data_IF_897484610459
#
_entry.id   IF_897484610459
#
_cell.length_a   1.000
_cell.length_b   1.000
_cell.length_c   1.000
_cell.angle_alpha   90.00
_cell.angle_beta   90.00
_cell.angle_gamma   90.00
#
_symmetry.space_group_name_H-M   'P 1'
#
loop_
_entity.id
_entity.type
_entity.pdbx_description
1 polymer ?
#
# COMPACT_ATOMS: atom_id res chain seq x y z
N UNK A 1 -48.41 13.13 -3.12
CA UNK A 1 -48.13 11.34 -3.01
C UNK A 1 -47.27 11.51 -2.94
N UNK A 2 -46.46 11.52 -1.66
CA UNK A 2 -45.12 11.24 -1.43
C UNK A 2 -45.06 9.72 -1.07
N UNK A 3 -44.07 9.65 -1.98
CA UNK A 3 -43.24 8.09 -1.95
C UNK A 3 -42.00 7.85 -1.15
N UNK A 4 -42.38 7.16 -0.07
CA UNK A 4 -41.07 7.29 0.86
C UNK A 4 -41.42 5.93 0.44
N UNK A 5 -40.36 4.61 0.29
CA UNK A 5 -39.70 3.88 0.34
C UNK A 5 -38.16 3.42 0.48
N UNK A 6 -38.20 2.67 1.66
CA UNK A 6 -36.74 2.08 1.91
C UNK A 6 -35.83 2.38 2.00
N UNK A 7 -35.11 2.77 3.24
CA UNK A 7 -34.18 2.79 4.27
C UNK A 7 -34.37 1.37 5.36
N UNK A 8 -34.20 0.52 5.08
CA UNK A 8 -34.31 -0.45 6.03
C UNK A 8 -32.92 -1.82 5.03
N UNK A 9 -32.40 -2.21 6.01
CA UNK A 9 -30.98 -3.58 5.80
C UNK A 9 -29.85 -3.28 5.26
N UNK A 10 -29.07 -2.48 6.04
CA UNK A 10 -27.88 -2.35 6.43
C UNK A 10 -27.21 -2.16 7.52
N UNK A 11 -27.87 -3.24 8.94
CA UNK A 11 -27.14 -2.46 10.16
C UNK A 11 -27.22 -3.89 10.71
N UNK A 12 -26.33 -5.16 10.31
CA UNK A 12 -25.87 -5.82 11.12
C UNK A 12 -25.16 -6.89 10.86
N UNK A 13 -23.45 -6.95 10.99
CA UNK A 13 -22.76 -7.66 10.89
C UNK A 13 -21.04 -7.28 10.91
N UNK A 14 -20.95 -6.33 12.31
CA UNK A 14 -19.55 -5.83 12.90
C UNK A 14 -20.30 -5.54 14.41
N UNK A 15 -20.47 -6.10 15.00
CA UNK A 15 -20.33 -6.14 16.70
C UNK A 15 -20.18 -7.45 17.23
N UNK A 16 -19.36 -8.43 17.63
CA UNK A 16 -19.06 -9.37 18.09
C UNK A 16 -17.38 -9.59 17.99
N UNK A 17 -16.83 -8.75 18.74
CA UNK A 17 -15.53 -8.94 18.56
C UNK A 17 -14.69 -8.06 19.61
N UNK A 18 -15.21 -7.82 20.95
CA UNK A 18 -15.23 -8.03 22.37
C UNK A 18 -14.94 -8.85 23.35
N UNK A 19 -14.32 -10.02 22.95
CA UNK A 19 -13.83 -10.78 24.23
C UNK A 19 -13.10 -10.44 24.91
N UNK A 20 -13.15 -9.79 25.70
CA UNK A 20 -12.19 -9.48 26.88
C UNK A 20 -12.79 -9.92 28.03
N UNK A 21 -12.92 -11.08 28.38
CA UNK A 21 -12.55 -12.48 29.37
C UNK A 21 -11.99 -13.46 29.31
N UNK A 22 -11.23 -12.96 30.56
CA UNK A 22 -9.45 -14.18 30.39
C UNK A 22 -8.67 -13.60 30.92
N UNK A 23 -8.45 -12.46 31.24
CA UNK A 23 -6.80 -12.41 31.96
C UNK A 23 -7.55 -12.52 33.51
N UNK A 24 -7.32 -14.23 33.93
CA UNK A 24 -7.48 -14.61 35.31
C UNK A 24 -5.89 -14.26 35.46
N UNK A 25 -5.74 -13.39 36.50
CA UNK A 25 -5.37 -13.74 37.40
C UNK A 25 -3.60 -14.64 37.80
N UNK A 26 -3.00 -14.10 37.29
CA UNK A 26 -1.25 -14.76 37.09
C UNK A 26 -0.88 -13.86 37.65
N UNK A 27 -0.88 -13.88 39.58
CA UNK A 27 -0.34 -13.51 41.18
C UNK A 27 1.41 -13.90 40.74
N UNK A 28 1.71 -12.60 40.59
CA UNK A 28 3.77 -12.62 40.40
C UNK A 28 3.49 -13.34 42.27
N UNK A 29 4.16 -14.56 42.34
CA UNK A 29 4.85 -15.17 43.47
C UNK A 29 6.27 -14.46 43.81
N UNK A 30 6.38 -13.39 44.27
CA UNK A 30 7.70 -13.14 44.89
C UNK A 30 8.21 -13.70 46.04
N UNK A 31 8.90 -14.23 45.23
CA UNK A 31 9.30 -15.60 46.11
C UNK A 31 11.11 -14.49 46.77
N UNK A 32 10.28 -13.72 48.25
CA UNK A 32 10.81 -13.43 48.90
C UNK A 32 12.13 -13.94 49.92
N UNK A 33 13.22 -14.34 49.36
CA UNK A 33 14.30 -14.86 50.01
C UNK A 33 14.22 -14.65 51.22
N UNK A 34 14.40 -15.26 52.54
CA UNK A 34 14.31 -15.01 53.71
C UNK A 34 15.73 -14.92 54.79
N UNK A 35 16.37 -15.71 53.78
CA UNK A 35 17.51 -15.48 54.34
C UNK A 35 19.32 -14.92 54.09
N UNK A 36 18.85 -13.31 53.71
CA UNK A 36 19.93 -12.45 53.51
C UNK A 36 19.59 -11.43 54.31
N UNK A 37 18.87 -11.43 55.86
CA UNK A 37 18.89 -9.98 56.50
C UNK A 37 19.59 -9.86 57.98
N UNK A 38 20.66 -11.02 57.91
CA UNK A 38 21.85 -10.90 59.13
C UNK A 38 22.88 -10.46 58.68
N UNK A 39 23.61 -9.45 58.59
CA UNK A 39 25.02 -8.61 58.53
C UNK A 39 25.46 -7.43 57.43
N UNK A 40 23.84 -6.29 58.14
CA UNK A 40 24.45 -5.06 58.08
C UNK A 40 24.15 -4.24 58.89
N UNK A 41 25.92 -4.18 59.55
CA UNK A 41 26.47 -2.94 59.99
C UNK A 41 26.64 -1.99 59.71
N UNK A 42 26.15 -0.50 59.65
CA UNK A 42 25.93 0.26 59.91
C UNK A 42 27.16 1.20 59.41
N UNK A 43 27.98 0.73 58.37
CA UNK A 43 29.61 1.77 58.18
C UNK A 43 28.80 3.39 57.46
N UNK A 44 28.94 4.32 58.37
CA UNK A 44 28.29 5.50 57.85
C UNK A 44 29.28 5.65 56.42
N UNK A 45 28.83 5.67 55.40
CA UNK A 45 29.49 5.48 54.33
C UNK A 45 29.30 6.56 54.00
N UNK A 46 30.26 7.73 53.91
CA UNK A 46 30.62 9.27 53.25
C UNK A 46 30.32 9.20 51.92
N UNK A 47 28.81 10.06 51.60
CA UNK A 47 28.42 9.95 50.43
C UNK A 47 29.74 9.97 49.54
N UNK A 48 29.97 9.65 48.24
CA UNK A 48 30.69 9.33 47.57
C UNK A 48 30.25 10.98 46.59
N UNK A 49 31.61 11.33 46.49
CA UNK A 49 31.27 12.81 45.95
C UNK A 49 31.34 12.82 44.10
N UNK A 50 29.90 13.52 43.86
CA UNK A 50 28.78 12.76 42.30
C UNK A 50 30.15 13.02 41.11
N UNK A 51 30.75 11.86 40.78
CA UNK A 51 31.71 11.67 39.35
C UNK A 51 31.24 13.04 38.59
N UNK A 52 31.57 13.56 38.28
CA UNK A 52 31.31 14.89 37.24
C UNK A 52 30.84 14.04 35.99
N UNK A 53 29.47 14.00 35.32
CA UNK A 53 28.96 13.54 34.13
C UNK A 53 29.53 13.43 33.20
N UNK A 54 29.49 12.20 32.18
CA UNK A 54 30.39 12.63 31.06
C UNK A 54 29.18 13.77 30.42
N UNK A 55 30.24 14.56 29.45
CA UNK A 55 29.32 15.50 29.32
C UNK A 55 27.93 14.95 28.07
N UNK A 56 27.26 15.68 28.09
CA UNK A 56 25.88 15.29 27.49
C UNK A 56 26.46 15.31 25.33
N UNK A 57 26.06 14.43 25.26
CA UNK A 57 26.40 13.39 23.52
C UNK A 57 25.31 15.00 22.85
N UNK A 58 26.31 15.34 21.43
CA UNK A 58 25.27 16.53 20.84
C UNK A 58 23.98 15.93 20.88
N UNK A 59 23.00 16.51 20.23
CA UNK A 59 21.97 15.97 19.86
C UNK A 59 21.73 14.99 18.59
N UNK A 60 22.51 15.61 17.56
CA UNK A 60 22.71 14.48 16.12
C UNK A 60 23.19 13.13 16.55
N UNK A 61 24.04 13.07 17.45
CA UNK A 61 23.89 11.55 18.30
C UNK A 61 22.97 11.03 18.96
N UNK A 62 21.96 11.12 18.51
CA UNK A 62 20.67 10.52 19.37
C UNK A 62 20.72 8.51 19.48
N UNK A 63 20.69 8.73 20.63
CA UNK A 63 20.52 7.37 21.01
C UNK A 63 19.69 6.26 20.31
N UNK A 64 19.99 5.84 19.31
CA UNK A 64 19.42 4.24 18.50
C UNK A 64 19.15 3.72 19.83
N UNK A 65 17.59 3.33 19.99
CA UNK A 65 16.95 2.48 20.31
C UNK A 65 17.29 1.24 20.26
N UNK A 66 17.84 0.31 20.75
CA UNK A 66 18.07 -1.25 20.77
C UNK A 66 16.71 -1.98 20.44
N UNK A 67 16.25 -2.10 19.17
CA UNK A 67 15.05 -3.08 18.60
C UNK A 67 14.77 -4.36 18.90
N UNK A 68 14.86 -5.26 19.71
CA UNK A 68 14.84 -6.22 19.71
C UNK A 68 14.00 -7.28 19.05
N UNK A 69 14.13 -8.22 17.82
CA UNK A 69 13.31 -8.43 17.57
C UNK A 69 13.17 -10.23 17.16
N UNK A 70 11.84 -10.58 17.10
CA UNK A 70 11.93 -12.42 17.58
C UNK A 70 11.46 -12.76 15.82
N UNK A 71 12.57 -13.12 15.08
CA UNK A 71 12.27 -13.74 13.78
C UNK A 71 12.23 -15.46 14.19
N UNK A 72 10.80 -15.75 12.86
CA UNK A 72 10.45 -17.15 13.23
C UNK A 72 11.16 -18.12 11.95
N UNK A 73 11.14 -18.76 11.67
CA UNK A 73 11.59 -19.85 11.31
C UNK A 73 12.85 -19.54 10.64
N UNK A 74 13.58 -19.83 8.92
CA UNK A 74 14.61 -19.52 8.28
C UNK A 74 14.56 -17.92 8.04
N UNK A 75 13.72 -16.81 8.58
CA UNK A 75 13.99 -15.77 8.22
C UNK A 75 15.44 -14.80 8.80
N UNK A 76 16.17 -15.32 9.84
CA UNK A 76 17.11 -15.08 10.19
C UNK A 76 18.23 -15.27 9.33
N UNK A 77 18.29 -16.31 8.26
CA UNK A 77 18.98 -16.95 7.78
C UNK A 77 18.78 -16.12 6.39
N UNK A 78 17.79 -16.09 5.82
CA UNK A 78 17.67 -14.73 4.41
C UNK A 78 18.51 -13.50 5.11
N UNK A 79 18.05 -12.93 6.43
CA UNK A 79 18.56 -11.81 6.69
C UNK A 79 19.83 -11.42 6.69
N UNK A 80 20.56 -12.76 7.34
CA UNK A 80 21.88 -12.75 7.19
C UNK A 80 22.68 -13.25 5.85
N UNK A 81 22.17 -13.95 5.07
CA UNK A 81 22.42 -13.64 3.47
C UNK A 81 22.54 -12.68 2.75
N UNK A 82 21.21 -11.80 3.09
CA UNK A 82 21.05 -10.78 2.39
C UNK A 82 22.43 -9.42 2.99
N UNK A 83 22.37 -9.83 4.16
CA UNK A 83 23.27 -8.92 4.88
C UNK A 83 24.77 -9.14 4.51
N UNK A 84 25.43 -10.36 4.12
CA UNK A 84 26.23 -11.05 3.75
C UNK A 84 26.26 -10.12 2.33
N UNK A 85 25.52 -10.19 1.63
CA UNK A 85 25.41 -9.96 0.21
C UNK A 85 25.47 -8.22 -0.10
N UNK A 86 24.68 -7.54 0.54
CA UNK A 86 25.18 -6.41 0.85
C UNK A 86 26.10 -5.68 1.76
N UNK A 87 26.94 -6.26 1.92
CA UNK A 87 28.17 -5.85 3.10
C UNK A 87 27.41 -5.34 4.33
N UNK A 88 26.25 -5.05 4.66
CA UNK A 88 25.68 -4.31 5.78
C UNK A 88 25.73 -5.37 7.22
N UNK A 89 25.47 -4.69 8.70
CA UNK A 89 24.99 -5.47 9.37
C UNK A 89 23.66 -6.05 9.18
N UNK A 90 23.15 -7.17 10.00
CA UNK A 90 21.88 -7.88 10.20
C UNK A 90 20.96 -6.66 10.75
N UNK A 91 21.50 -6.04 11.38
CA UNK A 91 20.32 -4.88 12.11
C UNK A 91 19.83 -3.69 11.16
N UNK A 92 21.63 -3.63 10.78
CA UNK A 92 20.91 -2.24 9.72
C UNK A 92 20.52 -2.54 8.41
N UNK A 93 20.43 -3.91 7.57
CA UNK A 93 19.95 -4.67 6.70
C UNK A 93 18.58 -4.31 7.15
N UNK A 94 18.28 -5.01 8.30
CA UNK A 94 16.61 -5.08 9.07
C UNK A 94 16.14 -3.76 8.76
N UNK A 95 16.69 -3.27 9.51
CA UNK A 95 16.12 -1.47 9.33
C UNK A 95 16.02 -0.88 7.94
N UNK A 96 17.16 -1.38 7.03
CA UNK A 96 17.18 -0.87 5.37
C UNK A 96 15.15 -1.02 4.60
N UNK A 97 15.47 -2.54 5.35
CA UNK A 97 14.30 -2.82 5.12
C UNK A 97 12.68 -2.76 5.18
N UNK A 98 12.39 -2.10 6.35
CA UNK A 98 11.33 -1.13 7.16
C UNK A 98 11.47 -0.63 6.70
N UNK A 99 12.70 0.61 6.78
CA UNK A 99 12.44 1.70 6.07
C UNK A 99 11.36 1.32 4.54
N UNK A 100 12.50 0.67 3.51
CA UNK A 100 11.89 0.65 2.53
C UNK A 100 10.11 0.27 2.01
N UNK A 101 9.81 -0.19 3.57
CA UNK A 101 8.67 -1.07 3.36
C UNK A 101 7.55 0.11 3.49
N UNK A 102 7.95 1.42 4.40
CA UNK A 102 7.26 2.61 4.17
C UNK A 102 6.89 3.25 2.98
N UNK A 103 8.28 3.57 2.39
CA UNK A 103 8.55 4.95 1.72
C UNK A 103 7.87 3.61 0.24
N UNK A 104 7.88 2.30 -0.04
CA UNK A 104 7.07 2.03 -1.43
C UNK A 104 5.86 2.47 -1.21
N UNK A 105 4.95 3.02 -0.47
CA UNK A 105 3.55 3.16 -0.63
C UNK A 105 4.16 4.72 -1.59
N UNK A 106 4.55 5.69 -0.89
CA UNK A 106 5.00 6.68 -1.63
C UNK A 106 5.46 7.10 -3.07
N UNK A 107 6.83 5.99 -3.31
CA UNK A 107 6.90 5.48 -4.53
C UNK A 107 6.39 5.22 -5.26
N UNK A 108 5.45 4.35 -4.78
CA UNK A 108 4.20 3.96 -5.89
C UNK A 108 3.33 4.68 -6.79
N UNK A 109 2.74 4.98 -5.38
CA UNK A 109 1.40 6.07 -5.29
C UNK A 109 1.71 7.40 -6.05
N UNK A 110 3.00 7.94 -5.42
CA UNK A 110 3.74 9.74 -5.12
C UNK A 110 2.66 9.88 -4.04
N UNK A 111 1.52 10.12 -3.83
CA UNK A 111 1.09 9.90 -2.05
C UNK A 111 -0.16 9.16 -1.37
N UNK A 112 0.62 9.47 -0.37
CA UNK A 112 -0.87 9.08 1.03
C UNK A 112 -2.17 8.75 -0.06
N UNK A 113 -2.30 9.92 -0.11
CA UNK A 113 -3.99 10.33 -0.75
C UNK A 113 -4.60 9.28 -1.98
N UNK A 114 -3.31 9.24 -2.54
CA UNK A 114 -3.95 8.65 -3.68
C UNK A 114 -3.66 6.87 -3.43
N UNK A 115 -3.02 6.35 -2.63
CA UNK A 115 -2.94 5.07 -2.09
C UNK A 115 -4.36 4.28 -1.58
N UNK A 116 -4.89 5.54 -0.51
CA UNK A 116 -6.26 5.65 -0.12
C UNK A 116 -6.92 5.76 -0.68
N UNK A 117 -7.19 6.43 -2.21
CA UNK A 117 -8.32 6.29 -3.20
C UNK A 117 -8.35 4.90 -3.78
N UNK A 118 -6.59 4.54 -3.87
CA UNK A 118 -6.91 3.42 -4.80
C UNK A 118 -7.12 1.82 -3.85
N UNK A 119 -6.69 1.98 -2.87
CA UNK A 119 -7.43 0.88 -1.53
C UNK A 119 -8.81 0.89 -1.65
N UNK A 120 -9.53 2.17 -1.44
CA UNK A 120 -10.93 2.15 -1.47
C UNK A 120 -12.07 1.86 -2.59
N UNK A 121 -10.88 1.88 -4.05
CA UNK A 121 -11.29 1.47 -5.67
C UNK A 121 -11.61 -0.32 -5.54
N UNK A 122 -10.13 -0.52 -4.97
CA UNK A 122 -9.64 -1.86 -4.80
C UNK A 122 -10.98 -2.95 -3.94
N UNK A 123 -10.84 -2.13 -2.78
CA UNK A 123 -12.11 -2.72 -2.11
C UNK A 123 -13.33 -2.81 -2.44
N UNK A 124 -13.78 -2.08 -3.29
CA UNK A 124 -15.28 -1.84 -3.67
C UNK A 124 -15.23 -2.72 -4.74
N UNK A 125 -13.83 -2.63 -5.70
CA UNK A 125 -14.23 -3.44 -6.75
C UNK A 125 -14.42 -5.33 -6.66
N UNK A 126 -13.47 -5.50 -5.58
CA UNK A 126 -13.50 -6.87 -4.67
C UNK A 126 -15.23 -7.64 -4.41
N UNK A 127 -15.43 -5.98 -3.40
CA UNK A 127 -16.39 -6.43 -2.77
C UNK A 127 -18.06 -6.76 -3.70
N UNK A 128 -18.06 -5.94 -4.62
CA UNK A 128 -18.97 -5.83 -5.90
C UNK A 128 -18.87 -7.40 -6.67
N UNK A 129 -17.74 -7.06 -7.06
CA UNK A 129 -17.79 -8.67 -8.41
C UNK A 129 -17.89 -9.71 -7.09
N UNK A 130 -17.17 -9.69 -6.47
CA UNK A 130 -17.90 -11.12 -4.95
C UNK A 130 -19.39 -11.30 -4.84
N UNK A 131 -19.71 -10.07 -4.91
CA UNK A 131 -21.25 -10.26 -4.46
C UNK A 131 -22.32 -10.41 -5.79
N UNK A 132 -21.54 -9.89 -7.05
CA UNK A 132 -22.49 -10.36 -8.19
C UNK A 132 -22.48 -11.58 -9.00
N UNK A 133 -21.32 -11.97 -8.44
CA UNK A 133 -20.76 -13.56 -8.87
C UNK A 133 -21.58 -14.54 -8.19
N UNK A 134 -21.97 -13.91 -6.22
CA UNK A 134 -22.68 -14.70 -6.31
C UNK A 134 -24.05 -15.07 -5.99
N UNK A 135 -24.58 -13.65 -7.16
CA UNK A 135 -25.71 -14.06 -6.94
C UNK A 135 -26.20 -14.33 -8.78
N UNK A 136 -24.92 -14.46 -9.52
CA UNK A 136 -25.19 -15.09 -10.76
C UNK A 136 -24.42 -16.39 -10.92
N UNK A 137 -25.63 -17.68 -10.76
CA UNK A 137 -25.74 -18.65 -10.16
C UNK A 137 -25.08 -19.73 -11.32
N UNK A 138 -24.06 -19.19 -12.52
CA UNK A 138 -23.30 -19.72 -13.43
C UNK A 138 -21.80 -20.49 -12.09
N UNK A 139 -21.79 -21.74 -12.22
CA UNK A 139 -20.81 -22.34 -11.32
C UNK A 139 -19.48 -22.73 -12.06
N UNK A 140 -19.33 -22.22 -13.19
CA UNK A 140 -17.95 -22.36 -13.83
C UNK A 140 -16.96 -20.94 -13.41
N UNK A 141 -17.51 -20.55 -12.96
CA UNK A 141 -16.38 -18.59 -12.59
C UNK A 141 -15.75 -19.46 -11.61
N UNK A 142 -14.68 -19.11 -10.67
CA UNK A 142 -14.21 -19.68 -9.70
C UNK A 142 -13.32 -18.34 -9.31
N UNK A 143 -13.45 -17.12 -9.75
CA UNK A 143 -12.64 -15.54 -10.01
C UNK A 143 -13.76 -14.58 -10.29
N UNK A 144 -14.32 -13.66 -9.75
CA UNK A 144 -15.03 -12.37 -10.20
C UNK A 144 -14.12 -11.79 -11.39
N UNK A 145 -13.08 -11.99 -11.80
CA UNK A 145 -12.50 -11.51 -12.43
C UNK A 145 -12.60 -12.54 -14.07
N UNK A 146 -13.09 -12.88 -13.58
CA UNK A 146 -13.27 -14.30 -14.72
C UNK A 146 -14.44 -14.17 -15.79
N UNK A 147 -15.92 -13.86 -14.56
CA UNK A 147 -17.51 -13.65 -15.18
C UNK A 147 -17.57 -11.87 -16.23
N UNK A 148 -17.71 -12.07 -16.97
CA UNK A 148 -17.53 -10.60 -17.79
C UNK A 148 -19.11 -9.73 -16.53
N UNK A 149 -19.83 -10.32 -16.15
CA UNK A 149 -20.90 -9.64 -15.69
C UNK A 149 -20.56 -9.34 -14.29
N UNK A 150 -19.66 -9.65 -13.54
CA UNK A 150 -19.14 -9.59 -12.50
C UNK A 150 -18.06 -8.41 -12.21
N UNK A 151 -17.21 -8.64 -13.05
CA UNK A 151 -16.29 -7.19 -13.24
C UNK A 151 -17.38 -6.30 -14.01
N UNK A 152 -17.97 -6.62 -14.87
CA UNK A 152 -18.71 -5.20 -15.30
C UNK A 152 -19.29 -4.43 -14.17
N UNK A 153 -19.66 -4.85 -13.03
CA UNK A 153 -20.38 -4.51 -11.92
C UNK A 153 -19.12 -3.94 -11.12
N UNK A 154 -17.78 -4.20 -11.06
CA UNK A 154 -16.78 -3.81 -10.36
C UNK A 154 -16.27 -2.88 -10.67
N UNK A 155 -15.93 -2.34 -12.24
CA UNK A 155 -15.80 -1.03 -12.72
C UNK A 155 -16.75 0.22 -12.49
N UNK A 156 -17.96 -0.62 -12.63
CA UNK A 156 -19.39 0.43 -12.01
C UNK A 156 -18.94 0.66 -10.90
N UNK A 157 -18.74 0.30 -9.92
CA UNK A 157 -18.10 0.66 -8.27
C UNK A 157 -17.05 1.03 -8.24
N UNK A 158 -16.27 1.01 -8.76
CA UNK A 158 -15.24 1.76 -9.40
C UNK A 158 -14.64 3.06 -9.75
N UNK A 159 -15.77 3.21 -10.68
CA UNK A 159 -16.47 4.53 -11.35
C UNK A 159 -17.12 5.39 -10.15
N UNK A 160 -18.16 5.16 -9.81
CA UNK A 160 -18.94 5.70 -8.78
C UNK A 160 -18.20 6.48 -7.96
N UNK A 161 -17.11 5.72 -6.83
CA UNK A 161 -15.64 5.81 -5.95
C UNK A 161 -15.20 7.22 -6.41
N UNK A 162 -14.62 6.90 -7.93
CA UNK A 162 -13.76 7.76 -8.50
C UNK A 162 -14.77 9.15 -8.62
N UNK A 163 -15.97 8.87 -9.19
CA UNK A 163 -16.53 9.66 -9.03
C UNK A 163 -17.08 10.77 -7.79
N UNK A 164 -17.02 10.34 -6.80
CA UNK A 164 -17.21 10.74 -5.34
C UNK A 164 -15.99 11.42 -5.21
N UNK A 165 -14.77 11.25 -5.32
CA UNK A 165 -13.39 11.66 -5.02
C UNK A 165 -13.63 13.05 -5.86
N UNK A 166 -13.88 13.13 -7.30
CA UNK A 166 -13.61 14.46 -7.81
C UNK A 166 -14.15 15.88 -7.10
N UNK A 167 -12.74 16.69 -7.18
CA UNK A 167 -13.16 17.27 -6.52
C UNK A 167 -14.14 18.23 -7.13
N UNK A 168 -14.90 19.17 -6.12
CA UNK A 168 -15.95 20.00 -6.95
C UNK A 168 -15.69 21.66 -7.37
N UNK A 169 -16.08 21.92 -8.94
CA UNK A 169 -15.54 22.85 -9.66
C UNK A 169 -15.89 22.26 -11.10
N UNK A 170 -15.76 23.32 -12.16
CA UNK A 170 -15.78 23.12 -12.92
C UNK A 170 -14.58 23.12 -13.92
N UNK A 171 -14.69 21.84 -14.66
CA UNK A 171 -13.55 21.55 -15.51
C UNK A 171 -13.21 22.08 -16.25
N UNK A 172 -11.80 23.47 -16.13
CA UNK A 172 -11.47 23.93 -17.37
C UNK A 172 -10.15 23.62 -17.55
N UNK A 173 -10.03 23.20 -18.48
CA UNK A 173 -7.99 23.03 -19.08
C UNK A 173 -7.46 24.06 -19.13
N UNK A 174 -6.11 23.51 -18.69
CA UNK A 174 -5.23 24.76 -18.84
C UNK A 174 -5.18 25.29 -19.97
N UNK A 175 -4.52 26.89 -19.68
CA UNK A 175 -4.51 27.52 -20.75
C UNK A 175 -3.55 27.15 -21.91
N UNK A 176 -4.27 27.02 -23.36
CA UNK A 176 -3.58 25.96 -24.30
C UNK A 176 -2.24 26.21 -24.44
N UNK A 177 -1.18 25.04 -24.32
CA UNK A 177 -0.40 24.79 -24.59
C UNK A 177 -0.32 25.04 -26.42
N UNK A 178 0.49 26.17 -26.85
CA UNK A 178 0.52 26.39 -28.20
C UNK A 178 1.48 25.63 -28.66
N UNK A 179 1.24 24.74 -30.02
CA UNK A 179 1.76 23.27 -30.52
C UNK A 179 2.51 24.32 -31.17
N UNK A 180 3.85 24.35 -31.41
CA UNK A 180 4.09 24.94 -33.50
C UNK A 180 4.23 24.16 -33.79
N UNK A 181 4.07 23.50 -34.68
CA UNK A 181 4.15 22.26 -35.87
C UNK A 181 5.59 22.76 -36.60
N UNK A 182 6.24 21.67 -37.00
CA UNK A 182 7.81 21.77 -37.82
C UNK A 182 7.70 22.84 -38.92
N UNK A 183 6.93 23.44 -39.41
CA UNK A 183 6.54 24.69 -40.11
C UNK A 183 6.24 25.81 -39.70
N UNK A 184 6.58 26.20 -38.46
CA UNK A 184 6.02 27.03 -37.34
C UNK A 184 4.53 27.65 -37.55
N UNK A 185 3.61 26.76 -37.95
CA UNK A 185 2.08 27.26 -37.88
C UNK A 185 1.44 26.41 -36.13
N UNK A 186 0.96 26.98 -35.59
CA UNK A 186 0.20 27.30 -34.23
C UNK A 186 -1.06 25.84 -34.89
N UNK A 187 -0.73 24.94 -34.39
CA UNK A 187 -1.86 23.45 -34.42
C UNK A 187 -2.33 23.33 -33.48
N UNK A 188 -3.36 23.94 -33.12
CA UNK A 188 -4.42 24.89 -32.10
C UNK A 188 -4.98 23.65 -32.08
N UNK A 189 -5.62 22.87 -32.80
CA UNK A 189 -6.12 21.85 -32.84
C UNK A 189 -5.54 20.40 -32.07
N UNK A 190 -4.85 20.00 -32.68
CA UNK A 190 -3.50 19.25 -31.92
C UNK A 190 -3.92 19.59 -30.75
N UNK A 191 -3.40 20.96 -29.69
CA UNK A 191 -3.37 20.79 -28.41
C UNK A 191 -4.68 20.85 -27.76
N UNK A 192 -5.93 20.85 -28.91
CA UNK A 192 -7.49 20.96 -27.85
C UNK A 192 -7.39 19.52 -27.82
N UNK A 193 -7.30 18.37 -28.77
CA UNK A 193 -7.30 17.06 -28.90
C UNK A 193 -6.56 16.17 -27.66
N UNK A 194 -5.23 16.38 -27.73
CA UNK A 194 -4.62 16.26 -26.67
C UNK A 194 -4.78 16.55 -25.30
N UNK A 195 -5.45 17.89 -24.96
CA UNK A 195 -6.35 17.85 -23.85
C UNK A 195 -7.37 17.05 -23.22
N UNK A 196 -7.98 17.25 -24.28
CA UNK A 196 -9.17 16.28 -24.18
C UNK A 196 -9.06 14.86 -23.86
N UNK A 197 -7.81 14.36 -24.32
CA UNK A 197 -7.67 12.71 -24.30
C UNK A 197 -6.50 12.54 -23.73
N UNK A 198 -5.92 13.17 -22.95
CA UNK A 198 -4.47 12.94 -22.31
C UNK A 198 -4.24 11.85 -21.38
N UNK A 199 -5.45 11.53 -20.65
CA UNK A 199 -6.07 10.43 -19.60
C UNK A 199 -6.17 9.04 -20.49
N UNK A 200 -6.65 9.40 -21.91
CA UNK A 200 -6.65 7.73 -22.20
C UNK A 200 -5.49 7.68 -23.02
N UNK A 201 -4.62 8.78 -23.39
CA UNK A 201 -3.24 8.69 -24.14
C UNK A 201 -2.30 7.82 -22.85
N UNK A 202 -2.49 8.39 -21.72
CA UNK A 202 -1.82 7.75 -20.78
C UNK A 202 -1.82 6.36 -20.84
N UNK A 203 -2.80 6.08 -20.32
CA UNK A 203 -3.29 4.49 -20.17
C UNK A 203 -3.19 3.65 -21.72
N UNK A 204 -3.59 4.17 -22.60
CA UNK A 204 -3.16 3.34 -23.95
C UNK A 204 -1.91 3.23 -23.94
N UNK A 205 -0.77 4.42 -23.77
CA UNK A 205 0.52 3.64 -23.40
C UNK A 205 1.09 3.38 -22.02
N UNK A 206 0.43 2.63 -21.11
CA UNK A 206 0.34 1.68 -20.30
C UNK A 206 -0.06 0.32 -20.37
N UNK A 207 -0.49 0.36 -21.60
CA UNK A 207 -1.17 -1.06 -21.51
C UNK A 207 -0.17 -1.36 -22.76
N UNK A 208 -0.14 -0.47 -23.30
CA UNK A 208 0.95 -1.07 -24.89
C UNK A 208 1.97 -1.77 -24.15
N UNK A 209 2.68 -0.86 -23.30
CA UNK A 209 3.81 -1.45 -22.09
C UNK A 209 4.30 -2.67 -21.85
N UNK A 210 2.67 -3.08 -20.85
CA UNK A 210 2.28 -4.32 -20.52
C UNK A 210 1.93 -5.27 -21.28
N UNK A 211 1.63 -4.65 -22.56
CA UNK A 211 1.31 -6.30 -23.99
C UNK A 211 2.44 -6.22 -24.66
N UNK A 212 3.28 -5.32 -25.07
CA UNK A 212 4.70 -5.42 -25.55
C UNK A 212 5.28 -5.91 -24.79
N UNK A 213 6.30 -6.93 -26.03
CA UNK A 213 7.17 -7.70 -25.11
C UNK A 213 9.10 -6.56 -25.47
N UNK A 214 9.05 -5.89 -25.62
CA UNK A 214 10.05 -4.35 -25.91
C UNK A 214 9.53 -2.65 -25.18
N UNK A 215 10.06 -2.38 -24.04
CA UNK A 215 9.76 -1.38 -23.33
C UNK A 215 10.37 -0.03 -24.08
N UNK A 216 9.19 0.62 -24.66
CA UNK A 216 9.41 1.75 -25.32
C UNK A 216 10.57 2.94 -24.86
N UNK A 217 9.92 3.10 -23.45
CA UNK A 217 10.64 4.94 -22.54
C UNK A 217 11.50 3.73 -21.56
N UNK A 218 12.41 4.89 -20.78
CA UNK A 218 13.44 4.44 -19.85
C UNK A 218 12.77 4.20 -18.30
N UNK A 219 11.39 4.86 -17.94
CA UNK A 219 10.48 4.82 -17.61
C UNK A 219 9.91 3.20 -17.65
N UNK A 220 9.33 2.97 -18.62
CA UNK A 220 8.62 1.08 -18.87
C UNK A 220 9.56 0.10 -18.80
N UNK A 221 10.89 0.65 -19.01
CA UNK A 221 11.73 -0.46 -18.40
C UNK A 221 11.44 -0.99 -16.91
N UNK A 222 11.57 0.42 -16.11
CA UNK A 222 11.35 -0.37 -14.77
C UNK A 222 9.81 -0.75 -14.28
N UNK A 223 9.28 -0.32 -14.80
CA UNK A 223 7.60 -0.62 -14.43
C UNK A 223 6.76 -1.56 -15.13
N UNK A 224 7.37 -2.00 -16.34
CA UNK A 224 6.28 -3.10 -17.00
C UNK A 224 6.69 -4.45 -16.36
N UNK A 225 8.17 -4.95 -16.28
CA UNK A 225 8.53 -6.50 -15.60
C UNK A 225 7.65 -6.42 -14.60
N UNK A 226 7.53 -5.21 -13.31
CA UNK A 226 6.70 -5.36 -12.34
C UNK A 226 5.15 -5.49 -12.54
N UNK A 227 4.72 -5.11 -13.04
CA UNK A 227 3.34 -4.78 -13.86
C UNK A 227 2.63 -6.27 -14.21
N UNK A 228 3.44 -6.96 -15.04
CA UNK A 228 3.56 -8.06 -15.36
C UNK A 228 3.72 -9.18 -14.34
N UNK A 229 4.52 -8.84 -13.09
CA UNK A 229 4.59 -10.16 -12.35
C UNK A 229 3.70 -9.89 -11.35
N UNK A 230 2.59 -8.81 -10.69
CA UNK A 230 1.86 -8.68 -10.31
C UNK A 230 0.23 -8.95 -11.28
N UNK A 231 0.14 -9.19 -12.20
CA UNK A 231 -0.71 -9.22 -13.55
C UNK A 231 -0.87 -11.04 -13.18
N UNK A 232 -2.22 -11.58 -13.41
CA UNK A 232 -2.23 -13.13 -13.73
C UNK A 232 -2.01 -13.16 -15.04
N UNK A 233 -1.76 -14.54 -15.34
CA UNK A 233 -1.41 -14.22 -16.91
C UNK A 233 -2.81 -14.78 -17.77
N UNK A 234 -3.58 -14.89 -16.97
CA UNK A 234 -5.38 -14.54 -17.58
C UNK A 234 -5.76 -12.77 -17.95
N UNK A 235 -5.22 -12.13 -16.76
CA UNK A 235 -5.38 -11.13 -17.43
C UNK A 235 -4.23 -10.24 -18.50
N UNK A 236 -3.30 -11.15 -18.92
CA UNK A 236 -2.31 -10.52 -19.71
C UNK A 236 -2.79 -11.38 -20.95
N UNK A 237 -3.31 -12.43 -21.02
CA UNK A 237 -3.73 -12.94 -22.29
C UNK A 237 -5.03 -12.05 -22.66
N UNK A 238 -5.44 -11.66 -21.53
CA UNK A 238 -7.04 -10.70 -22.67
C UNK A 238 -6.24 -9.49 -23.01
N UNK A 239 -5.14 -8.68 -22.51
CA UNK A 239 -4.69 -7.48 -23.00
C UNK A 239 -4.12 -8.02 -24.60
N UNK A 240 -3.16 -8.69 -24.62
CA UNK A 240 -2.74 -9.40 -26.18
C UNK A 240 -3.86 -9.91 -27.27
N UNK A 241 -4.57 -10.26 -26.41
CA UNK A 241 -6.14 -10.81 -27.47
C UNK A 241 -6.43 -9.92 -28.17
N UNK A 242 -6.91 -8.26 -27.63
CA UNK A 242 -7.61 -7.05 -27.48
C UNK A 242 -6.86 -7.00 -29.31
N UNK A 243 -5.47 -6.97 -28.84
CA UNK A 243 -4.83 -6.43 -29.95
C UNK A 243 -5.36 -6.62 -31.49
N UNK A 244 -5.28 -8.20 -31.87
CA UNK A 244 -5.55 -8.82 -32.36
C UNK A 244 -7.20 -8.84 -33.25
N UNK A 245 -7.92 -7.92 -32.73
CA UNK A 245 -9.21 -7.56 -33.10
C UNK A 245 -9.49 -6.15 -33.81
N UNK A 246 -8.49 -5.21 -33.31
CA UNK A 246 -8.38 -3.53 -33.98
C UNK A 246 -7.55 -3.53 -35.22
#
# INVERSE_FOLDING_TARGET
MATRLNALVFTRMYSDRTRSEGLSSFYARIIVCEKCSEGLGAMEQEKPKAKRGRPALPAEEVKRTNLTFRTRGGLRDQLEEAAKESGRSISEEAEQRIIASFDRVDEIFGSRALYGIMQTVAAAMKATGETAMARNFKMDATNWLDDPYSYDQAVKAAHKILEAFRPEGEIKPPARMRFIDADGKDDTAMGERLNANIGEGFAAGVLDEISSSEPRSTVAVERAPRLKRELSSSLLNRLTKKEGMA
#
